data_IF_342315232349
#
_entry.id   IF_342315232349
#
_cell.length_a   1.000
_cell.length_b   1.000
_cell.length_c   1.000
_cell.angle_alpha   90.00
_cell.angle_beta   90.00
_cell.angle_gamma   90.00
#
_symmetry.space_group_name_H-M   'P 1'
#
loop_
_entity.id
_entity.type
_entity.pdbx_description
1 polymer ?
#
# COMPACT_ATOMS: atom_id res chain seq x y z
N UNK A 1 16.40 9.21 50.18
CA UNK A 1 17.37 7.75 49.44
C UNK A 1 16.61 6.94 49.30
N UNK A 2 16.64 6.46 48.30
CA UNK A 2 17.94 5.93 47.09
C UNK A 2 18.88 4.69 47.27
N UNK A 3 19.30 3.74 46.89
CA UNK A 3 18.52 3.31 45.18
C UNK A 3 18.77 2.04 45.01
N UNK A 4 18.46 1.84 43.52
CA UNK A 4 18.56 0.80 42.67
C UNK A 4 19.39 -0.71 43.24
N UNK A 5 19.27 -1.86 43.28
CA UNK A 5 19.12 -2.43 41.75
C UNK A 5 18.59 -4.16 42.33
N UNK A 6 17.45 -4.55 41.20
CA UNK A 6 17.08 -4.24 39.96
C UNK A 6 17.67 -5.70 39.01
N UNK A 7 17.39 -6.68 39.02
CA UNK A 7 17.97 -8.13 38.61
C UNK A 7 16.96 -7.78 37.12
N UNK A 8 17.15 -8.15 36.28
CA UNK A 8 16.64 -8.39 35.21
C UNK A 8 15.49 -9.56 34.26
N UNK A 9 14.19 -9.64 34.61
CA UNK A 9 13.00 -10.02 34.02
C UNK A 9 12.51 -9.63 32.52
N UNK A 10 13.19 -9.87 31.36
CA UNK A 10 12.66 -8.85 30.36
C UNK A 10 11.76 -10.27 29.48
N UNK A 11 10.43 -10.24 30.21
CA UNK A 11 9.31 -10.68 29.30
C UNK A 11 8.99 -10.92 28.05
N UNK A 12 9.31 -11.99 27.23
CA UNK A 12 9.00 -12.25 25.82
C UNK A 12 7.39 -12.09 25.78
N UNK A 13 7.14 -11.23 24.48
CA UNK A 13 4.93 -11.23 24.46
C UNK A 13 5.21 -12.12 24.17
N UNK A 14 3.86 -13.25 24.36
CA UNK A 14 3.34 -14.49 23.97
C UNK A 14 3.33 -14.65 22.58
N UNK A 15 3.51 -15.82 21.61
CA UNK A 15 3.16 -15.82 20.37
C UNK A 15 2.41 -15.23 19.25
N UNK A 16 2.70 -14.84 18.59
CA UNK A 16 1.23 -14.09 17.40
C UNK A 16 0.66 -15.75 17.19
N UNK A 17 -0.40 -15.86 17.37
CA UNK A 17 -1.13 -16.77 16.11
C UNK A 17 -0.80 -17.18 14.87
N UNK A 18 -0.93 -18.05 14.85
CA UNK A 18 0.00 -18.35 13.23
C UNK A 18 -0.96 -17.99 12.02
N UNK A 19 -0.19 -17.70 11.18
CA UNK A 19 -0.10 -17.02 9.80
C UNK A 19 -1.13 -18.06 8.74
N UNK A 20 -2.35 -18.47 8.12
CA UNK A 20 -2.68 -19.32 7.56
C UNK A 20 -2.74 -18.71 6.32
N UNK A 21 -2.35 -19.51 4.96
CA UNK A 21 -2.23 -19.92 3.69
C UNK A 21 -3.49 -18.75 3.03
N UNK A 22 -3.21 -17.69 2.23
CA UNK A 22 -4.29 -16.89 1.84
C UNK A 22 -4.83 -17.67 0.21
N UNK A 23 -5.74 -18.11 0.03
CA UNK A 23 -6.65 -18.71 -0.76
C UNK A 23 -6.80 -17.46 -2.00
N UNK A 24 -5.72 -17.65 -2.84
CA UNK A 24 -6.23 -16.98 -4.26
C UNK A 24 -7.35 -17.06 -4.88
N UNK A 25 -7.95 -15.74 -5.13
CA UNK A 25 -9.06 -15.61 -5.56
C UNK A 25 -9.37 -15.74 -7.06
N UNK A 26 -8.93 -16.49 -7.60
CA UNK A 26 -8.92 -17.46 -9.06
C UNK A 26 -10.53 -17.67 -9.45
N UNK A 27 -10.86 -17.28 -10.78
CA UNK A 27 -12.41 -17.36 -10.91
C UNK A 27 -12.54 -18.05 -11.95
N UNK A 28 -13.64 -19.51 -11.34
CA UNK A 28 -14.52 -20.30 -11.99
C UNK A 28 -15.67 -20.12 -13.24
N UNK A 29 -15.25 -19.58 -14.00
CA UNK A 29 -15.33 -18.88 -15.67
C UNK A 29 -16.17 -20.25 -16.21
N UNK A 30 -17.45 -20.81 -15.66
CA UNK A 30 -18.20 -22.18 -16.78
C UNK A 30 -18.71 -21.88 -17.70
N UNK A 31 -18.38 -22.94 -18.90
CA UNK A 31 -19.22 -22.71 -20.37
C UNK A 31 -20.49 -22.99 -20.59
N UNK A 32 -21.22 -22.62 -21.13
CA UNK A 32 -22.15 -23.82 -21.73
C UNK A 32 -23.72 -22.97 -22.48
N UNK A 33 -24.17 -23.39 -23.69
CA UNK A 33 -25.17 -22.76 -24.05
C UNK A 33 -25.29 -21.76 -25.41
N UNK A 34 -24.91 -22.47 -26.73
CA UNK A 34 -25.94 -21.71 -27.67
C UNK A 34 -27.47 -22.00 -27.70
N UNK A 35 -28.53 -21.41 -28.00
CA UNK A 35 -28.74 -20.80 -29.31
C UNK A 35 -29.16 -19.43 -29.35
N UNK A 36 -29.59 -19.31 -30.55
CA UNK A 36 -29.39 -19.09 -32.25
C UNK A 36 -30.80 -18.82 -32.96
N UNK A 37 -31.12 -17.67 -33.09
CA UNK A 37 -32.05 -17.16 -34.44
C UNK A 37 -32.77 -16.06 -34.61
N UNK A 38 -33.06 -15.55 -35.16
CA UNK A 38 -34.03 -14.91 -35.68
C UNK A 38 -34.07 -13.39 -35.39
N UNK A 39 -34.93 -12.90 -36.46
CA UNK A 39 -35.38 -11.07 -35.87
C UNK A 39 -34.95 -10.08 -36.08
N UNK A 40 -34.73 -9.35 -37.16
CA UNK A 40 -35.17 -7.83 -37.88
C UNK A 40 -36.57 -7.81 -39.18
N UNK A 41 -37.30 -6.47 -39.30
CA UNK A 41 -36.86 -5.33 -38.92
C UNK A 41 -37.78 -4.50 -38.32
N UNK A 42 -38.31 -3.23 -38.46
CA UNK A 42 -39.34 -2.35 -38.46
C UNK A 42 -39.43 -1.24 -37.66
N UNK A 43 -40.00 -0.01 -38.73
CA UNK A 43 -40.14 1.01 -38.11
C UNK A 43 -41.06 1.48 -37.69
N UNK A 44 -40.68 3.20 -36.61
CA UNK A 44 -41.89 3.93 -36.16
C UNK A 44 -41.44 4.96 -35.92
N UNK A 45 -42.36 5.59 -36.16
CA UNK A 45 -42.14 7.36 -35.95
C UNK A 45 -42.99 8.71 -36.10
N UNK A 46 -43.23 9.55 -35.37
CA UNK A 46 -43.75 10.92 -35.04
C UNK A 46 -42.92 11.90 -33.98
N UNK A 47 -42.81 12.65 -34.75
CA UNK A 47 -43.34 14.40 -34.64
C UNK A 47 -44.21 15.08 -34.39
N UNK A 48 -43.96 15.91 -33.66
CA UNK A 48 -45.02 17.48 -32.97
C UNK A 48 -45.73 17.56 -32.22
N UNK A 49 -46.33 18.70 -31.59
CA UNK A 49 -45.75 19.92 -31.93
C UNK A 49 -46.08 20.43 -30.67
N UNK A 50 -45.18 22.06 -30.15
CA UNK A 50 -45.12 23.13 -30.33
C UNK A 50 -46.40 23.95 -29.87
N UNK A 51 -45.89 25.48 -29.28
CA UNK A 51 -46.67 26.45 -28.34
C UNK A 51 -47.51 26.26 -27.35
N UNK A 52 -47.26 27.54 -26.69
CA UNK A 52 -46.99 28.67 -26.02
C UNK A 52 -47.20 29.62 -25.21
N UNK A 53 -46.68 30.07 -24.42
CA UNK A 53 -46.86 31.68 -23.83
C UNK A 53 -48.55 31.71 -22.96
N UNK A 54 -48.33 32.55 -21.55
CA UNK A 54 -49.88 32.46 -20.78
C UNK A 54 -49.89 33.49 -19.81
N UNK A 55 -48.87 33.89 -19.25
CA UNK A 55 -49.16 34.94 -18.10
C UNK A 55 -49.70 35.11 -16.18
N UNK A 56 -49.50 36.14 -15.91
CA UNK A 56 -49.86 36.91 -14.62
C UNK A 56 -49.91 35.98 -13.33
N UNK A 57 -49.85 37.23 -12.05
CA UNK A 57 -49.56 38.39 -11.63
C UNK A 57 -49.98 38.99 -10.71
N UNK A 58 -49.41 39.47 -9.76
CA UNK A 58 -49.40 40.35 -8.53
C UNK A 58 -50.28 39.96 -7.05
N UNK A 59 -49.58 40.64 -6.28
CA UNK A 59 -50.18 40.89 -5.06
C UNK A 59 -49.61 39.54 -3.97
N UNK A 60 -49.07 40.62 -2.89
CA UNK A 60 -48.75 42.09 -2.57
C UNK A 60 -48.77 42.08 -0.42
N UNK A 61 -47.33 42.58 -0.14
CA UNK A 61 -47.81 43.47 1.27
C UNK A 61 -48.60 43.09 2.38
N UNK A 62 -47.93 43.57 3.70
CA UNK A 62 -46.85 44.52 3.93
C UNK A 62 -46.46 44.16 5.96
N UNK A 63 -45.63 44.56 6.84
CA UNK A 63 -45.31 45.98 6.91
C UNK A 63 -43.82 46.00 7.74
N UNK A 64 -42.78 45.55 8.36
CA UNK A 64 -41.78 47.11 9.22
C UNK A 64 -42.56 47.54 10.45
N UNK A 65 -42.09 48.34 11.19
CA UNK A 65 -40.24 48.31 11.19
C UNK A 65 -39.76 48.67 12.94
N UNK A 66 -38.45 48.97 13.22
CA UNK A 66 -37.62 49.44 12.78
C UNK A 66 -36.61 49.30 14.01
N UNK A 67 -35.35 50.03 14.39
CA UNK A 67 -35.19 51.08 13.96
C UNK A 67 -34.69 52.72 15.14
N UNK A 68 -33.11 52.61 14.49
CA UNK A 68 -31.92 53.53 15.17
C UNK A 68 -30.98 52.75 14.87
N UNK A 69 -29.85 53.92 14.42
CA UNK A 69 -29.88 55.21 14.57
C UNK A 69 -28.75 55.62 15.42
N UNK A 70 -27.96 56.84 15.34
CA UNK A 70 -27.21 57.47 14.46
C UNK A 70 -25.75 58.27 14.02
N UNK A 71 -25.59 58.94 13.83
CA UNK A 71 -24.60 60.44 13.45
C UNK A 71 -22.88 59.97 13.41
N UNK A 72 -22.11 60.51 13.19
CA UNK A 72 -22.14 61.88 11.93
C UNK A 72 -20.85 61.87 11.75
N UNK A 73 -20.53 63.63 10.53
CA UNK A 73 -19.75 62.87 9.37
C UNK A 73 -18.61 64.05 9.16
N UNK A 74 -17.53 64.49 8.75
CA UNK A 74 -16.69 65.05 8.42
C UNK A 74 -15.73 66.09 9.37
N UNK A 75 -14.91 66.57 8.61
CA UNK A 75 -14.33 67.63 7.42
C UNK A 75 -12.63 67.41 7.72
N UNK A 76 -12.12 67.59 6.43
CA UNK A 76 -10.84 68.28 6.85
C UNK A 76 -9.57 67.61 5.51
N UNK A 77 -9.13 68.41 4.86
CA UNK A 77 -7.46 68.04 4.24
C UNK A 77 -6.53 69.35 4.84
N UNK A 78 -5.58 68.89 4.85
CA UNK A 78 -4.47 70.03 3.65
C UNK A 78 -3.94 68.68 3.16
N UNK A 79 -2.97 69.23 1.80
CA UNK A 79 -1.45 68.34 1.15
C UNK A 79 -0.38 69.29 0.79
N UNK A 80 0.64 68.67 0.41
CA UNK A 80 1.48 68.73 -0.48
C UNK A 80 2.45 67.54 -0.14
N UNK A 81 3.19 67.00 -1.08
CA UNK A 81 3.95 67.66 -2.20
C UNK A 81 5.39 67.23 -2.28
N UNK A 82 5.98 67.32 -3.25
CA UNK A 82 6.43 67.00 -4.81
C UNK A 82 7.06 65.58 -5.06
N UNK A 83 6.61 65.56 -6.34
CA UNK A 83 7.79 64.24 -7.26
C UNK A 83 9.11 65.14 -7.56
N UNK A 84 9.41 63.80 -8.14
CA UNK A 84 11.32 64.16 -8.40
C UNK A 84 11.58 64.35 -10.34
N UNK A 85 12.55 64.19 -10.75
CA UNK A 85 13.37 64.45 -12.06
C UNK A 85 13.60 63.33 -12.09
N UNK A 86 13.99 63.28 -13.92
CA UNK A 86 14.97 62.04 -14.41
C UNK A 86 16.33 62.96 -14.83
N UNK A 87 17.45 62.54 -14.96
CA UNK A 87 18.72 62.75 -15.91
C UNK A 87 19.77 61.95 -15.57
N UNK A 88 20.10 61.50 -17.04
CA UNK A 88 21.87 61.71 -17.31
C UNK A 88 22.96 61.02 -16.53
N UNK A 89 23.97 60.48 -17.26
CA UNK A 89 25.41 60.13 -16.52
C UNK A 89 25.85 58.94 -16.30
N UNK A 90 26.99 58.61 -18.02
CA UNK A 90 28.09 57.87 -17.92
C UNK A 90 29.11 59.11 -17.23
N UNK A 91 30.03 58.25 -16.57
CA UNK A 91 31.06 58.07 -17.41
C UNK A 91 32.25 57.34 -16.50
N UNK A 92 33.25 57.09 -17.55
CA UNK A 92 34.70 56.13 -17.69
C UNK A 92 35.16 55.81 -16.08
N UNK A 93 35.73 54.45 -16.14
CA UNK A 93 36.93 54.49 -16.32
C UNK A 93 37.46 54.27 -14.51
N UNK A 94 39.07 53.51 -14.13
CA UNK A 94 39.97 53.03 -15.30
C UNK A 94 40.47 52.16 -15.88
N UNK A 95 41.47 51.73 -16.15
CA UNK A 95 42.33 50.76 -17.00
C UNK A 95 43.76 50.03 -16.86
N UNK A 96 43.67 48.89 -17.22
CA UNK A 96 45.34 48.69 -17.51
C UNK A 96 46.70 48.49 -16.57
N UNK A 97 47.42 47.23 -16.62
CA UNK A 97 48.52 47.39 -16.33
C UNK A 97 49.22 46.04 -15.56
N UNK A 98 50.09 44.58 -16.41
CA UNK A 98 50.66 44.89 -17.65
C UNK A 98 50.96 43.57 -17.64
N UNK A 99 51.70 43.24 -18.74
CA UNK A 99 52.11 41.98 -19.72
C UNK A 99 53.41 41.38 -18.74
N UNK A 100 53.97 39.82 -19.42
CA UNK A 100 54.37 40.02 -20.84
C UNK A 100 53.97 38.78 -21.23
N UNK A 101 54.06 38.82 -23.00
CA UNK A 101 53.54 37.29 -23.27
C UNK A 101 55.64 37.01 -23.43
N UNK A 102 55.11 35.62 -23.63
CA UNK A 102 55.85 34.76 -24.94
C UNK A 102 55.45 33.56 -25.36
N UNK A 103 55.79 33.74 -27.00
CA UNK A 103 55.42 33.09 -28.10
C UNK A 103 56.08 31.81 -28.44
N UNK A 104 55.83 31.59 -30.22
CA UNK A 104 56.09 30.03 -30.52
C UNK A 104 55.74 29.41 -30.54
N UNK A 105 55.00 28.51 -31.54
CA UNK A 105 54.86 29.50 -33.31
C UNK A 105 56.02 28.14 -33.84
N UNK A 106 55.13 27.11 -34.23
CA UNK A 106 55.92 25.74 -35.21
C UNK A 106 54.84 24.59 -35.71
N UNK A 107 54.55 25.04 -36.71
CA UNK A 107 54.04 23.91 -37.69
C UNK A 107 54.46 23.01 -37.90
N UNK A 108 53.88 21.63 -38.12
CA UNK A 108 53.92 20.53 -39.10
C UNK A 108 53.04 19.57 -38.96
N UNK A 109 52.29 20.38 -40.62
CA UNK A 109 50.92 19.21 -40.98
C UNK A 109 51.71 18.44 -41.66
N UNK A 110 51.79 17.10 -41.58
CA UNK A 110 52.23 16.20 -43.02
C UNK A 110 52.94 14.61 -42.65
N UNK A 111 52.78 13.90 -42.78
CA UNK A 111 53.39 12.33 -42.23
C UNK A 111 52.67 11.36 -42.44
N UNK A 112 52.32 10.84 -44.11
CA UNK A 112 51.67 9.47 -44.20
C UNK A 112 53.59 8.68 -45.06
N UNK A 113 53.29 8.32 -43.69
CA UNK A 113 54.32 6.52 -44.14
C UNK A 113 53.42 5.33 -44.66
N UNK A 114 53.96 4.91 -45.50
CA UNK A 114 52.89 3.78 -46.27
C UNK A 114 54.32 2.40 -46.08
N UNK A 115 54.19 1.79 -44.69
CA UNK A 115 55.12 0.63 -44.76
C UNK A 115 54.24 -0.39 -44.75
N UNK A 116 54.47 -1.48 -45.44
CA UNK A 116 53.52 -2.88 -45.93
C UNK A 116 54.45 -4.16 -45.54
N UNK A 117 53.74 -4.92 -44.22
CA UNK A 117 54.13 -6.06 -43.64
C UNK A 117 53.47 -6.72 -42.51
N UNK A 118 53.75 -7.74 -42.76
CA UNK A 118 53.21 -8.63 -41.31
C UNK A 118 52.03 -8.74 -40.70
N UNK A 119 50.96 -9.73 -41.28
CA UNK A 119 49.91 -10.31 -40.25
C UNK A 119 50.49 -11.45 -39.57
N UNK A 120 50.14 -11.64 -37.98
CA UNK A 120 49.65 -12.51 -37.57
C UNK A 120 48.69 -11.30 -36.92
N UNK A 121 47.42 -11.74 -36.57
CA UNK A 121 46.91 -12.79 -35.61
C UNK A 121 47.15 -13.32 -34.24
N UNK A 122 47.22 -12.04 -33.53
CA UNK A 122 46.80 -12.02 -32.40
C UNK A 122 45.43 -10.96 -32.09
N UNK A 123 44.72 -11.75 -31.53
CA UNK A 123 43.59 -11.21 -30.43
C UNK A 123 43.80 -11.12 -29.37
N UNK A 124 43.51 -9.63 -28.94
CA UNK A 124 44.37 -9.35 -27.82
C UNK A 124 43.46 -10.85 -26.39
N UNK A 125 44.60 -11.08 -25.95
CA UNK A 125 44.00 -11.56 -24.55
C UNK A 125 43.10 -11.11 -23.60
N UNK A 126 42.17 -11.81 -23.68
CA UNK A 126 40.83 -11.36 -22.77
C UNK A 126 41.73 -10.69 -21.24
N UNK A 127 41.33 -9.77 -21.02
CA UNK A 127 41.39 -9.56 -19.05
C UNK A 127 41.52 -10.42 -18.71
N UNK A 128 42.14 -10.84 -17.68
CA UNK A 128 41.87 -11.52 -16.76
C UNK A 128 40.50 -11.67 -16.10
N UNK A 129 39.97 -12.10 -15.58
CA UNK A 129 39.14 -12.07 -14.36
C UNK A 129 39.32 -10.89 -13.26
N UNK A 130 38.99 -9.92 -13.47
CA UNK A 130 39.04 -8.14 -12.72
C UNK A 130 38.21 -8.85 -11.89
N UNK A 131 38.43 -8.74 -10.14
CA UNK A 131 37.41 -9.28 -9.33
C UNK A 131 36.35 -7.94 -9.48
N UNK A 132 35.34 -8.92 -9.67
CA UNK A 132 34.25 -8.39 -10.33
C UNK A 132 33.70 -7.41 -9.52
N UNK A 133 33.77 -5.99 -9.65
CA UNK A 133 33.46 -5.14 -8.23
C UNK A 133 32.12 -5.56 -7.62
N UNK A 134 32.16 -5.90 -5.98
CA UNK A 134 31.10 -5.72 -5.02
C UNK A 134 29.79 -5.11 -5.69
N UNK A 135 29.07 -5.63 -6.23
CA UNK A 135 27.37 -4.94 -6.47
C UNK A 135 27.39 -3.91 -5.07
N UNK A 136 26.70 -2.70 -5.83
CA UNK A 136 26.48 -1.78 -4.94
C UNK A 136 24.72 -2.38 -3.89
N UNK A 137 24.53 -1.72 -2.83
CA UNK A 137 23.34 -1.89 -2.40
C UNK A 137 22.26 -2.06 -3.85
N UNK A 138 22.13 -0.63 -4.48
CA UNK A 138 21.37 -0.63 -5.34
C UNK A 138 21.34 -1.87 -6.65
N UNK A 139 22.92 -2.26 -6.63
CA UNK A 139 22.39 -3.44 -7.76
C UNK A 139 22.25 -4.56 -7.35
N UNK A 140 22.16 -4.89 -6.08
CA UNK A 140 21.71 -6.37 -5.10
C UNK A 140 20.05 -5.91 -5.26
N UNK A 141 19.82 -4.58 -4.70
CA UNK A 141 18.07 -4.51 -4.89
C UNK A 141 17.54 -3.98 -6.45
N UNK A 142 18.49 -3.85 -7.14
CA UNK A 142 18.20 -4.01 -8.62
C UNK A 142 17.80 -5.48 -8.99
N UNK A 143 18.87 -5.99 -9.11
CA UNK A 143 18.81 -7.75 -9.56
C UNK A 143 18.01 -8.80 -8.91
N UNK A 144 18.12 -8.32 -7.76
CA UNK A 144 17.28 -9.26 -6.80
C UNK A 144 17.74 -10.81 -6.54
N UNK A 145 16.62 -11.39 -5.59
CA UNK A 145 17.25 -13.18 -5.50
C UNK A 145 16.83 -13.96 -7.09
N UNK A 146 17.88 -15.11 -7.27
CA UNK A 146 17.42 -15.48 -8.45
C UNK A 146 15.96 -16.44 -8.23
N UNK A 147 15.81 -15.98 -9.99
CA UNK A 147 14.30 -16.32 -10.13
C UNK A 147 14.19 -18.10 -10.50
N UNK A 148 13.41 -18.90 -9.92
CA UNK A 148 12.81 -20.23 -10.12
C UNK A 148 12.75 -20.40 -12.10
N UNK A 149 12.98 -21.34 -12.12
CA UNK A 149 13.59 -21.42 -14.16
C UNK A 149 11.67 -21.90 -14.47
N UNK A 150 10.75 -22.85 -13.61
CA UNK A 150 9.47 -22.93 -13.16
C UNK A 150 8.94 -21.51 -13.23
N UNK A 151 9.02 -20.17 -12.72
CA UNK A 151 8.38 -19.34 -12.70
C UNK A 151 8.57 -18.82 -14.13
N UNK A 152 7.51 -18.42 -14.98
CA UNK A 152 8.11 -18.06 -16.35
C UNK A 152 7.39 -16.61 -16.59
N UNK A 153 6.48 -15.63 -15.24
CA UNK A 153 5.69 -14.70 -15.19
C UNK A 153 4.55 -14.75 -16.23
N UNK A 154 4.13 -15.49 -16.63
CA UNK A 154 2.78 -15.95 -17.21
C UNK A 154 1.53 -16.52 -16.31
N UNK A 155 1.98 -16.98 -15.13
CA UNK A 155 1.10 -17.21 -13.85
C UNK A 155 0.38 -15.92 -13.35
N UNK A 156 1.05 -14.96 -13.52
CA UNK A 156 0.58 -13.83 -13.07
C UNK A 156 -1.03 -13.60 -13.50
N UNK A 157 -2.23 -13.11 -12.60
CA UNK A 157 -3.57 -12.82 -13.12
C UNK A 157 -3.74 -11.89 -14.07
N UNK A 158 -4.58 -11.86 -14.59
CA UNK A 158 -4.68 -11.07 -16.00
C UNK A 158 -5.20 -9.98 -16.21
N UNK A 159 -5.23 -9.32 -14.72
CA UNK A 159 -6.22 -7.85 -14.22
C UNK A 159 -4.46 -7.60 -14.10
N UNK A 160 -3.55 -8.29 -13.17
CA UNK A 160 -2.32 -7.46 -12.69
C UNK A 160 -1.24 -7.57 -13.99
N UNK A 161 -0.79 -8.42 -14.55
CA UNK A 161 -0.61 -8.50 -16.14
C UNK A 161 -0.71 -6.99 -17.21
N UNK A 162 -2.22 -6.44 -16.46
CA UNK A 162 -2.53 -5.58 -17.70
C UNK A 162 -1.98 -4.53 -17.08
N UNK A 163 -1.68 -4.28 -15.80
CA UNK A 163 -0.76 -2.89 -15.56
C UNK A 163 0.38 -2.74 -16.09
N UNK A 164 0.92 -3.72 -16.30
CA UNK A 164 2.14 -3.95 -16.69
C UNK A 164 2.24 -3.57 -18.35
N UNK A 165 1.32 -3.38 -19.61
CA UNK A 165 1.25 -3.21 -20.46
C UNK A 165 1.91 -1.89 -20.79
N UNK A 166 2.31 -1.20 -20.24
CA UNK A 166 2.68 0.27 -20.29
C UNK A 166 4.61 0.05 -20.38
N UNK A 167 4.85 -1.25 -19.97
CA UNK A 167 6.42 -1.23 -19.88
C UNK A 167 7.02 -2.13 -21.19
N UNK A 168 7.77 -1.63 -21.11
CA UNK A 168 9.09 -2.36 -22.27
C UNK A 168 9.14 -4.19 -22.20
N UNK A 169 8.25 -4.47 -23.15
CA UNK A 169 8.26 -5.89 -22.79
C UNK A 169 9.53 -7.27 -21.91
N UNK A 170 10.60 -6.73 -22.57
CA UNK A 170 11.89 -7.42 -21.11
C UNK A 170 11.65 -7.01 -19.56
N UNK A 171 11.48 -5.86 -19.71
CA UNK A 171 11.06 -5.22 -18.36
C UNK A 171 10.12 -5.68 -17.93
N UNK A 172 8.70 -5.84 -18.44
CA UNK A 172 7.59 -6.21 -17.90
C UNK A 172 7.61 -7.79 -17.73
N UNK A 173 8.65 -8.49 -18.22
CA UNK A 173 8.48 -9.89 -18.20
C UNK A 173 9.44 -10.21 -16.74
N UNK A 174 10.20 -9.21 -16.43
CA UNK A 174 11.36 -10.03 -15.33
C UNK A 174 10.33 -9.06 -13.94
N UNK A 175 9.13 -8.59 -14.36
CA UNK A 175 8.99 -7.75 -12.95
C UNK A 175 7.72 -8.76 -13.30
N UNK A 176 7.07 -9.25 -13.92
CA UNK A 176 6.14 -10.27 -13.76
C UNK A 176 6.66 -11.71 -13.32
N UNK A 177 8.06 -12.36 -13.27
CA UNK A 177 8.66 -13.01 -12.34
C UNK A 177 8.90 -13.01 -11.19
N UNK A 178 9.23 -11.72 -11.10
CA UNK A 178 9.61 -11.29 -9.47
C UNK A 178 8.15 -10.78 -8.65
N UNK A 179 7.15 -10.69 -9.19
CA UNK A 179 5.81 -10.70 -8.57
C UNK A 179 5.56 -12.55 -8.25
N UNK A 180 5.05 -12.93 -9.27
CA UNK A 180 4.88 -14.55 -9.49
C UNK A 180 6.07 -15.36 -8.03
N UNK A 181 6.88 -15.17 -8.17
CA UNK A 181 8.21 -15.93 -7.53
C UNK A 181 7.82 -15.03 -5.97
N UNK A 182 7.34 -13.76 -6.24
CA UNK A 182 6.92 -13.22 -4.04
C UNK A 182 5.65 -13.73 -3.85
N UNK A 183 4.53 -14.24 -4.56
CA UNK A 183 3.58 -14.68 -4.24
C UNK A 183 3.81 -16.15 -4.01
N UNK A 184 4.52 -16.90 -4.87
CA UNK A 184 4.96 -18.54 -4.51
C UNK A 184 5.99 -18.71 -2.99
N UNK A 185 6.43 -17.80 -2.86
CA UNK A 185 7.42 -17.98 -1.68
C UNK A 185 6.50 -16.99 -0.14
N UNK A 186 5.38 -16.31 -0.27
CA UNK A 186 5.08 -15.83 0.62
C UNK A 186 4.73 -16.20 1.61
N UNK A 187 4.17 -17.57 1.57
CA UNK A 187 3.48 -18.38 2.76
C UNK A 187 4.77 -19.06 3.77
N UNK A 188 5.90 -19.27 2.76
CA UNK A 188 7.20 -20.46 3.45
C UNK A 188 8.20 -19.62 3.82
N UNK A 189 8.67 -18.69 2.90
CA UNK A 189 9.90 -17.50 2.98
C UNK A 189 9.62 -16.32 2.78
N UNK A 190 8.77 -15.70 3.76
CA UNK A 190 7.97 -13.98 3.34
C UNK A 190 9.47 -12.93 3.28
N UNK A 191 10.64 -13.43 3.78
CA UNK A 191 11.90 -12.71 3.66
C UNK A 191 12.07 -12.41 1.81
N UNK A 192 12.18 -13.75 1.39
CA UNK A 192 12.56 -14.24 -0.12
C UNK A 192 11.38 -13.83 -0.78
N UNK A 193 10.24 -13.65 -0.36
CA UNK A 193 9.07 -13.27 -0.87
C UNK A 193 8.92 -11.60 -1.18
N UNK A 194 9.10 -11.11 0.06
CA UNK A 194 9.85 -9.70 0.37
C UNK A 194 11.14 -9.09 -0.67
N UNK A 195 12.26 -9.33 -0.61
CA UNK A 195 13.24 -9.37 -1.48
C UNK A 195 12.93 -9.65 -3.01
N UNK A 196 12.25 -10.20 -3.62
CA UNK A 196 11.66 -10.55 -4.88
C UNK A 196 10.69 -9.38 -5.02
N UNK A 197 9.88 -8.95 -4.70
CA UNK A 197 8.50 -7.91 -4.16
C UNK A 197 9.20 -6.57 -4.65
N UNK A 198 10.39 -6.54 -4.03
CA UNK A 198 11.69 -5.35 -3.91
C UNK A 198 12.42 -5.19 -4.95
N UNK A 199 12.40 -6.02 -5.49
CA UNK A 199 13.46 -6.00 -6.84
C UNK A 199 12.37 -5.90 -7.90
N UNK A 200 10.95 -6.20 -7.86
CA UNK A 200 10.04 -6.25 -8.60
C UNK A 200 10.00 -3.87 -8.85
N UNK A 201 10.01 -3.89 -7.57
CA UNK A 201 9.77 -2.41 -6.85
C UNK A 201 10.84 -1.56 -7.26
N UNK A 202 12.23 -1.65 -7.36
CA UNK A 202 13.45 -0.94 -7.69
C UNK A 202 13.12 -1.00 -9.48
N UNK A 203 12.31 -1.82 -9.97
CA UNK A 203 12.52 -1.65 -11.43
C UNK A 203 11.77 -0.88 -12.16
N UNK A 204 10.35 -0.23 -11.02
CA UNK A 204 9.25 0.52 -10.91
C UNK A 204 8.63 1.37 -10.07
N UNK A 205 8.63 2.59 -9.69
CA UNK A 205 7.91 3.42 -8.44
C UNK A 205 6.66 3.06 -9.50
N UNK A 206 6.31 3.10 -10.21
CA UNK A 206 5.10 4.11 -10.99
C UNK A 206 3.93 3.43 -11.07
N UNK A 207 3.98 2.22 -10.80
CA UNK A 207 2.74 1.05 -10.65
C UNK A 207 2.00 0.39 -9.39
N UNK A 208 0.14 0.86 -9.45
CA UNK A 208 0.27 0.62 -7.83
C UNK A 208 0.32 -1.10 -7.45
N UNK A 209 0.21 -2.20 -8.21
CA UNK A 209 0.04 -2.98 -8.17
C UNK A 209 1.40 -3.95 -7.88
N UNK A 210 2.78 -3.31 -7.89
CA UNK A 210 4.08 -3.26 -7.21
C UNK A 210 3.98 -2.59 -5.99
N UNK A 211 3.39 -1.93 -5.64
CA UNK A 211 3.37 -1.36 -4.35
C UNK A 211 2.68 -2.07 -3.52
N UNK A 212 1.20 -2.82 -3.73
CA UNK A 212 0.94 -3.54 -3.00
C UNK A 212 1.08 -5.27 -2.51
N UNK A 213 1.80 -5.97 -3.88
CA UNK A 213 2.56 -6.46 -3.63
C UNK A 213 4.24 -6.74 -2.72
N UNK A 214 4.86 -5.60 -2.91
CA UNK A 214 5.78 -5.54 -1.65
C UNK A 214 5.20 -4.65 -0.53
N UNK A 215 3.99 -3.84 -0.28
CA UNK A 215 3.29 -4.05 1.29
C UNK A 215 2.96 -5.20 1.53
N UNK A 216 2.17 -6.15 0.40
CA UNK A 216 2.19 -7.90 1.50
C UNK A 216 3.14 -8.48 1.98
N UNK A 217 3.94 -8.21 0.73
CA UNK A 217 5.09 -9.46 1.01
C UNK A 217 5.98 -8.63 2.68
N UNK A 218 6.33 -7.35 2.42
CA UNK A 218 6.71 -6.86 3.95
C UNK A 218 6.27 -6.65 5.39
N UNK A 219 4.97 -6.85 4.93
CA UNK A 219 3.86 -7.27 6.26
C UNK A 219 4.10 -8.61 6.40
N UNK A 220 4.01 -9.61 5.52
CA UNK A 220 4.67 -10.75 6.00
C UNK A 220 5.61 -10.94 6.32
N UNK A 221 6.66 -10.88 5.97
CA UNK A 221 8.28 -10.66 6.19
C UNK A 221 8.27 -9.64 7.40
N UNK A 222 7.14 -9.02 8.23
CA UNK A 222 7.46 -8.49 9.34
C UNK A 222 7.98 -6.46 9.54
N UNK A 223 8.52 -6.33 7.99
CA UNK A 223 8.84 -4.97 8.05
C UNK A 223 8.08 -3.94 8.08
N UNK A 224 7.05 -4.03 9.01
CA UNK A 224 5.97 -3.40 9.37
C UNK A 224 5.65 -1.76 8.52
N UNK A 225 6.84 -1.05 9.36
CA UNK A 225 7.00 0.28 8.71
C UNK A 225 7.44 0.25 6.82
N UNK A 226 7.48 -0.41 6.58
CA UNK A 226 7.65 -0.11 4.82
C UNK A 226 6.55 -0.83 4.05
N UNK A 227 5.99 -1.75 4.75
CA UNK A 227 4.49 -2.23 4.59
C UNK A 227 3.42 -1.31 4.74
N UNK A 228 3.67 -0.24 5.82
CA UNK A 228 2.59 0.53 5.74
C UNK A 228 2.58 2.01 4.90
N UNK A 229 4.03 2.02 4.26
CA UNK A 229 4.56 3.61 3.63
C UNK A 229 3.93 2.95 2.45
N UNK A 230 4.47 1.50 1.64
CA UNK A 230 4.15 1.05 0.55
C UNK A 230 2.84 0.72 -0.08
N UNK A 231 1.74 0.27 0.87
CA UNK A 231 0.01 -0.02 1.17
C UNK A 231 -0.70 1.17 1.24
N UNK A 232 0.07 2.82 2.38
CA UNK A 232 -0.39 3.54 1.77
C UNK A 232 -0.43 4.33 0.45
N UNK A 233 1.31 3.92 -0.24
CA UNK A 233 1.26 4.88 -1.48
C UNK A 233 0.47 3.90 -3.05
N UNK A 234 0.32 2.55 -2.82
CA UNK A 234 -1.11 2.08 -3.63
C UNK A 234 -2.14 2.43 -3.27
N UNK A 235 -2.65 3.18 -2.37
CA UNK A 235 -3.85 3.29 -1.78
C UNK A 235 -4.08 4.54 -2.29
N UNK A 236 -3.06 5.34 -2.77
CA UNK A 236 -3.00 6.82 -3.09
C UNK A 236 -3.06 6.49 -4.07
N UNK A 237 -2.33 5.71 -4.95
CA UNK A 237 -2.38 5.54 -6.77
C UNK A 237 -3.68 4.69 -7.28
N UNK A 238 -4.32 3.97 -6.54
CA UNK A 238 -5.69 3.15 -7.59
C UNK A 238 -6.93 3.67 -6.35
N UNK A 239 -6.67 4.00 -5.18
CA UNK A 239 -8.35 4.37 -4.24
C UNK A 239 -8.20 3.29 -3.48
N UNK A 240 -7.64 2.00 -3.80
CA UNK A 240 -8.08 0.57 -3.46
C UNK A 240 -8.29 0.28 -1.67
N UNK A 241 -9.33 0.15 -1.02
CA UNK A 241 -9.15 -0.01 0.45
C UNK A 241 -9.20 -1.64 1.03
N UNK A 242 -9.08 -2.46 0.24
CA UNK A 242 -8.63 -3.51 0.84
C UNK A 242 -7.57 -4.15 1.96
N UNK A 243 -6.15 -3.29 1.50
CA UNK A 243 -5.09 -2.96 2.32
C UNK A 243 -5.40 -2.42 3.64
N UNK A 244 -6.73 -1.47 4.43
CA UNK A 244 -7.06 -1.26 5.12
C UNK A 244 -6.96 -2.02 6.40
N UNK A 245 -7.01 -3.14 6.29
CA UNK A 245 -7.32 -3.91 7.59
C UNK A 245 -6.03 -4.41 8.25
N UNK A 246 -4.82 -4.56 6.77
CA UNK A 246 -3.19 -4.85 6.66
C UNK A 246 -2.49 -3.48 7.37
N UNK A 247 -2.86 -2.26 6.95
CA UNK A 247 -2.25 -1.11 7.24
C UNK A 247 -2.78 -0.55 8.90
N UNK A 248 -3.82 -1.35 9.41
CA UNK A 248 -4.13 -0.88 10.76
C UNK A 248 -3.49 -2.26 11.36
N UNK A 249 -3.05 -3.46 11.26
CA UNK A 249 -2.17 -4.16 11.87
C UNK A 249 -1.04 -4.08 12.18
N UNK A 250 -0.42 -3.16 10.48
CA UNK A 250 1.07 -2.44 11.00
C UNK A 250 1.11 -1.42 11.79
N UNK A 251 0.15 -1.02 12.44
CA UNK A 251 -0.33 0.08 13.65
C UNK A 251 -0.28 -0.75 14.82
N UNK A 252 -0.57 -1.37 15.27
CA UNK A 252 -0.50 -1.92 16.19
C UNK A 252 0.75 -2.96 16.41
N UNK A 253 1.21 -3.12 15.29
CA UNK A 253 3.26 -3.97 15.59
C UNK A 253 3.81 -3.03 15.47
N UNK A 254 3.75 -1.76 15.25
CA UNK A 254 4.44 -0.63 15.57
C UNK A 254 3.93 0.20 16.80
N UNK A 255 3.10 -0.61 17.58
CA UNK A 255 2.67 0.34 19.03
C UNK A 255 1.96 0.95 19.14
N UNK A 256 0.88 1.38 17.81
CA UNK A 256 -0.33 2.33 17.45
C UNK A 256 -1.67 1.77 17.67
N UNK A 257 -1.59 1.11 18.71
CA UNK A 257 -3.35 0.63 18.97
C UNK A 257 -4.29 1.44 18.26
N UNK A 258 -4.48 2.91 19.07
CA UNK A 258 -5.17 3.82 18.62
C UNK A 258 -5.44 4.05 17.17
N UNK A 259 -4.41 4.15 16.34
CA UNK A 259 -4.49 4.55 15.19
C UNK A 259 -4.90 3.26 14.31
N UNK A 260 -5.12 1.99 14.64
CA UNK A 260 -5.70 0.96 14.21
C UNK A 260 -7.34 1.22 14.56
N UNK A 261 -7.63 1.36 15.67
CA UNK A 261 -8.66 1.60 15.69
C UNK A 261 -9.59 2.79 14.98
N UNK A 262 -8.74 4.03 15.07
CA UNK A 262 -9.14 5.07 14.04
C UNK A 262 -8.95 4.79 12.59
N UNK A 263 -8.56 3.58 11.95
CA UNK A 263 -8.47 3.64 10.79
C UNK A 263 -9.85 2.18 10.30
N UNK A 264 -10.38 1.70 11.53
CA UNK A 264 -11.20 0.75 11.05
C UNK A 264 -12.86 1.63 11.51
N UNK A 265 -12.70 2.66 12.16
CA UNK A 265 -13.36 4.22 12.62
C UNK A 265 -13.61 4.62 10.98
N UNK A 266 -12.99 4.28 10.10
CA UNK A 266 -12.92 5.22 8.46
C UNK A 266 -14.29 4.92 7.86
N UNK A 267 -14.71 6.10 7.21
CA UNK A 267 -15.66 5.30 5.82
C UNK A 267 -15.76 4.37 4.56
N UNK A 268 -14.59 3.97 4.69
CA UNK A 268 -14.02 3.38 3.73
C UNK A 268 -14.45 1.65 4.07
N UNK A 269 -14.55 1.80 5.69
CA UNK A 269 -14.84 0.23 6.29
C UNK A 269 -16.23 -0.13 6.34
N UNK A 270 -17.26 1.07 6.17
CA UNK A 270 -18.47 0.82 6.20
C UNK A 270 -18.90 -0.22 5.39
N UNK A 271 -18.52 0.11 4.22
CA UNK A 271 -18.99 -0.75 2.65
C UNK A 271 -18.24 -1.99 2.30
N UNK A 272 -17.56 -2.66 3.67
CA UNK A 272 -16.65 -3.58 3.13
C UNK A 272 -17.66 -5.19 3.13
N UNK A 273 -16.85 -5.75 2.09
CA UNK A 273 -17.87 -7.22 2.22
C UNK A 273 -17.59 -8.00 3.42
N UNK A 274 -18.28 -9.15 3.62
CA UNK A 274 -18.25 -9.89 4.65
C UNK A 274 -16.45 -10.23 5.02
N UNK A 275 -15.91 -10.79 4.46
CA UNK A 275 -14.37 -11.25 5.01
C UNK A 275 -13.34 -9.96 5.10
N UNK A 276 -13.21 -9.04 4.63
CA UNK A 276 -13.06 -7.55 4.46
C UNK A 276 -13.27 -7.04 6.03
N UNK A 277 -14.28 -7.21 6.05
CA UNK A 277 -14.85 -6.73 7.56
C UNK A 277 -14.54 -7.19 8.25
N UNK A 278 -14.69 -8.79 8.46
CA UNK A 278 -14.30 -9.26 9.53
C UNK A 278 -12.52 -9.99 9.69
N UNK A 279 -11.84 -9.37 9.38
CA UNK A 279 -10.39 -8.75 9.20
C UNK A 279 -10.47 -7.64 9.83
N UNK A 280 -11.29 -6.18 9.27
CA UNK A 280 -11.25 -5.12 10.07
C UNK A 280 -11.54 -5.50 11.49
N UNK A 281 -12.76 -5.80 12.07
CA UNK A 281 -12.99 -6.64 13.12
C UNK A 281 -12.15 -7.16 14.14
N UNK A 282 -11.66 -7.86 13.28
CA UNK A 282 -10.51 -8.66 14.69
C UNK A 282 -9.22 -7.92 14.56
N UNK A 283 -8.70 -6.93 13.32
CA UNK A 283 -7.47 -5.87 14.09
C UNK A 283 -7.83 -4.44 15.34
N UNK A 284 -9.16 -4.42 15.12
CA UNK A 284 -9.63 -3.79 15.96
C UNK A 284 -9.83 -4.18 17.50
N UNK A 285 -10.35 -5.30 17.22
CA UNK A 285 -10.54 -6.22 18.51
C UNK A 285 -8.91 -6.14 19.23
N UNK A 286 -8.11 -6.58 18.13
CA UNK A 286 -6.69 -7.13 18.92
C UNK A 286 -6.18 -5.71 19.16
N UNK A 287 -6.21 -4.42 18.89
CA UNK A 287 -5.87 -3.33 19.35
C UNK A 287 -6.39 -3.02 20.11
N UNK A 288 -7.49 -3.24 21.11
CA UNK A 288 -8.10 -2.97 22.35
C UNK A 288 -7.41 -4.05 22.85
N UNK A 289 -7.33 -5.51 22.63
CA UNK A 289 -6.42 -5.95 23.65
C UNK A 289 -4.76 -5.68 23.64
N UNK A 290 -4.65 -4.98 22.94
CA UNK A 290 -2.88 -4.36 22.99
C UNK A 290 -3.21 -3.34 23.72
N UNK A 291 -4.29 -2.85 24.77
CA UNK A 291 -4.76 -1.63 25.42
C UNK A 291 -5.19 -2.04 26.58
N UNK A 292 -4.95 -3.69 27.22
CA UNK A 292 -5.80 -4.59 27.92
C UNK A 292 -7.42 -4.03 28.35
N UNK A 293 -8.06 -3.20 26.88
CA UNK A 293 -9.47 -3.17 26.71
C UNK A 293 -10.32 -4.16 26.35
N UNK A 294 -10.05 -5.21 27.03
CA UNK A 294 -10.52 -6.88 27.21
C UNK A 294 -12.27 -6.96 26.42
N UNK A 295 -13.01 -6.34 27.43
CA UNK A 295 -14.39 -6.09 27.30
C UNK A 295 -15.09 -5.16 25.89
N UNK A 296 -14.27 -4.34 25.59
CA UNK A 296 -13.93 -3.39 24.28
C UNK A 296 -13.99 -4.71 23.05
N UNK A 297 -13.01 -5.21 23.03
CA UNK A 297 -12.93 -6.21 22.46
C UNK A 297 -13.81 -7.16 22.11
N UNK A 298 -14.20 -7.92 22.74
CA UNK A 298 -15.27 -8.93 23.41
C UNK A 298 -17.04 -8.52 22.41
N UNK A 299 -16.97 -7.30 23.22
CA UNK A 299 -17.75 -6.53 22.53
C UNK A 299 -18.33 -6.43 20.82
N UNK A 300 -16.72 -6.10 20.10
CA UNK A 300 -16.90 -6.00 18.97
C UNK A 300 -17.33 -7.10 18.01
N UNK A 301 -16.16 -8.35 18.33
CA UNK A 301 -16.49 -9.35 18.35
C UNK A 301 -17.85 -10.28 18.17
N UNK A 302 -18.56 -10.01 19.19
CA UNK A 302 -19.81 -10.59 19.79
C UNK A 302 -20.97 -9.64 18.59
N UNK A 303 -20.32 -8.42 18.34
CA UNK A 303 -21.46 -7.71 17.21
C UNK A 303 -21.25 -7.82 15.75
N UNK A 304 -19.76 -9.13 15.38
CA UNK A 304 -19.73 -9.49 14.05
C UNK A 304 -20.37 -11.10 14.42
N UNK A 305 -20.25 -11.66 13.06
CA UNK A 305 -21.43 -12.45 12.80
C UNK A 305 -20.86 -13.91 12.90
N UNK A 306 -20.16 -13.54 14.37
CA UNK A 306 -19.29 -15.77 14.93
C UNK A 306 -20.40 -16.76 14.83
N UNK A 307 -21.90 -16.74 14.46
CA UNK A 307 -22.89 -17.62 14.12
C UNK A 307 -23.59 -17.56 12.96
N UNK A 308 -22.81 -17.43 12.50
CA UNK A 308 -22.51 -17.78 10.76
C UNK A 308 -22.21 -19.14 10.38
N UNK A 309 -23.00 -19.41 9.72
CA UNK A 309 -23.05 -21.18 9.28
C UNK A 309 -22.11 -21.67 8.11
N UNK A 310 -21.03 -20.13 7.35
CA UNK A 310 -20.53 -20.60 6.41
C UNK A 310 -18.51 -21.31 6.99
N UNK A 311 -18.32 -22.01 6.45
CA UNK A 311 -17.01 -22.40 7.46
C UNK A 311 -16.00 -21.84 6.27
N UNK A 312 -16.13 -20.78 5.38
CA UNK A 312 -14.98 -19.98 4.87
C UNK A 312 -14.27 -19.30 5.73
N UNK A 313 -12.38 -19.21 5.69
CA UNK A 313 -11.67 -18.80 6.73
C UNK A 313 -11.95 -17.71 7.01
N UNK A 314 -11.95 -16.55 6.87
CA UNK A 314 -12.78 -15.65 7.71
C UNK A 314 -14.00 -15.75 9.14
N UNK A 315 -14.68 -16.71 8.80
CA UNK A 315 -15.52 -17.06 10.08
C UNK A 315 -14.82 -17.99 11.23
N UNK A 316 -14.11 -18.55 10.44
CA UNK A 316 -13.06 -19.46 11.43
C UNK A 316 -12.32 -18.59 12.18
N UNK A 317 -11.31 -17.29 11.99
CA UNK A 317 -10.67 -16.32 12.30
C UNK A 317 -11.63 -15.64 13.28
N UNK A 318 -12.49 -15.26 13.15
CA UNK A 318 -13.67 -14.41 13.95
C UNK A 318 -13.37 -14.79 14.63
N UNK A 319 -13.81 -16.63 15.00
CA UNK A 319 -14.22 -17.36 16.04
C UNK A 319 -12.62 -17.66 16.95
N UNK A 320 -12.22 -17.86 16.10
CA UNK A 320 -10.67 -18.11 17.08
C UNK A 320 -10.21 -16.92 17.42
N UNK A 321 -10.16 -15.23 16.96
CA UNK A 321 -9.65 -14.03 17.97
C UNK A 321 -10.72 -14.29 18.81
N UNK A 322 -12.44 -14.62 18.69
CA UNK A 322 -13.18 -14.53 20.14
C UNK A 322 -12.59 -15.37 21.19
N UNK A 323 -12.37 -16.26 21.02
CA UNK A 323 -11.66 -17.53 21.97
C UNK A 323 -10.63 -16.80 22.38
N UNK A 324 -9.59 -16.02 21.43
CA UNK A 324 -8.37 -15.97 22.35
C UNK A 324 -8.61 -15.32 22.66
N UNK A 325 -9.45 -13.98 22.83
CA UNK A 325 -9.87 -12.74 23.20
C UNK A 325 -10.42 -12.82 24.90
N UNK A 326 -11.21 -13.92 24.72
CA UNK A 326 -11.75 -14.82 26.16
C UNK A 326 -10.71 -15.66 26.59
N UNK A 327 -10.07 -15.81 26.70
CA UNK A 327 -8.59 -16.28 27.49
C UNK A 327 -7.52 -15.66 27.83
N UNK A 328 -7.45 -14.35 27.12
CA UNK A 328 -6.92 -13.43 27.70
C UNK A 328 -7.51 -12.44 28.79
N UNK A 329 -9.04 -12.49 28.54
CA UNK A 329 -9.77 -11.93 29.51
C UNK A 329 -9.86 -12.54 30.52
N UNK A 330 -9.28 -13.70 31.03
CA UNK A 330 -9.47 -15.21 32.11
C UNK A 330 -10.99 -15.57 32.33
N UNK A 331 -11.37 -15.97 30.61
CA UNK A 331 -13.05 -16.37 31.10
C UNK A 331 -12.66 -18.01 30.28
N UNK A 332 -12.02 -18.81 30.64
CA UNK A 332 -11.13 -20.41 30.29
C UNK A 332 -12.41 -20.71 30.08
N UNK A 333 -13.48 -20.81 30.51
CA UNK A 333 -14.54 -21.86 30.48
C UNK A 333 -15.58 -21.60 29.00
N UNK A 334 -15.07 -20.09 28.74
CA UNK A 334 -16.36 -19.82 27.24
C UNK A 334 -15.22 -19.55 26.38
N UNK A 335 -13.86 -19.62 27.03
CA UNK A 335 -12.66 -19.67 25.94
C UNK A 335 -12.39 -21.29 25.00
N UNK A 336 -12.59 -21.92 25.84
CA UNK A 336 -12.45 -23.51 25.86
C UNK A 336 -13.58 -23.71 24.81
N UNK A 337 -14.87 -23.52 25.24
CA UNK A 337 -16.50 -23.62 24.23
C UNK A 337 -16.36 -23.19 22.78
N UNK A 338 -15.61 -21.90 23.07
CA UNK A 338 -14.97 -20.96 21.65
C UNK A 338 -14.08 -21.99 20.72
N UNK A 339 -13.15 -22.26 21.40
CA UNK A 339 -12.11 -23.14 21.04
C UNK A 339 -12.40 -24.56 20.01
N UNK A 340 -13.27 -25.23 21.00
CA UNK A 340 -13.95 -26.17 20.08
C UNK A 340 -15.11 -25.84 19.06
N UNK A 341 -15.74 -24.95 19.07
CA UNK A 341 -16.71 -23.73 18.18
C UNK A 341 -16.10 -23.64 16.91
N UNK A 342 -14.68 -23.40 17.17
CA UNK A 342 -13.93 -22.96 15.57
C UNK A 342 -13.39 -24.30 15.32
N UNK A 343 -12.49 -24.91 15.69
CA UNK A 343 -12.24 -26.61 15.30
C UNK A 343 -13.17 -27.00 14.53
N UNK A 344 -14.36 -26.97 15.40
CA UNK A 344 -15.49 -28.10 14.20
C UNK A 344 -15.77 -27.02 12.86
N UNK A 345 -15.16 -25.93 12.79
CA UNK A 345 -15.67 -25.89 11.31
C UNK A 345 -14.06 -25.40 10.40
N UNK A 346 -12.79 -25.26 11.53
CA UNK A 346 -11.53 -25.29 10.78
C UNK A 346 -11.23 -26.41 9.95
N UNK A 347 -11.92 -26.70 8.63
CA UNK A 347 -11.59 -27.97 7.59
C UNK A 347 -10.07 -27.86 7.18
N UNK A 348 -9.55 -27.03 6.69
CA UNK A 348 -8.37 -26.79 6.02
C UNK A 348 -6.95 -26.54 7.66
N UNK A 349 -7.06 -26.51 8.81
CA UNK A 349 -5.67 -26.58 10.05
C UNK A 349 -5.34 -25.41 9.63
N UNK A 350 -6.39 -23.85 9.76
CA UNK A 350 -5.68 -22.55 9.47
C UNK A 350 -5.72 -22.28 10.98
N UNK A 351 -6.12 -22.53 12.26
CA UNK A 351 -5.74 -22.14 12.85
C UNK A 351 -5.63 -23.60 14.07
N UNK A 352 -4.87 -22.58 15.56
CA UNK A 352 -4.44 -24.03 16.71
C UNK A 352 -5.48 -24.60 17.46
N UNK A 353 -7.09 -24.20 16.96
CA UNK A 353 -7.86 -23.98 17.86
C UNK A 353 -8.06 -25.28 18.45
N UNK A 354 -7.93 -26.66 18.08
CA UNK A 354 -7.49 -27.86 18.92
C UNK A 354 -6.62 -27.95 20.26
N UNK A 355 -5.36 -27.52 19.69
CA UNK A 355 -4.61 -27.42 20.63
C UNK A 355 -4.97 -26.36 22.03
N UNK A 356 -5.58 -25.52 21.74
CA UNK A 356 -5.83 -24.59 22.82
C UNK A 356 -6.67 -24.60 23.35
N UNK A 357 -8.00 -25.93 22.88
CA UNK A 357 -8.73 -26.55 23.96
C UNK A 357 -7.95 -27.53 24.78
N UNK A 358 -7.27 -28.33 24.11
CA UNK A 358 -6.61 -29.55 25.02
C UNK A 358 -6.12 -28.82 25.64
N UNK A 359 -5.26 -27.91 25.82
CA UNK A 359 -4.60 -26.77 26.78
C UNK A 359 -5.39 -26.42 27.97
N UNK A 360 -6.26 -25.83 27.73
CA UNK A 360 -7.72 -25.00 28.65
C UNK A 360 -8.28 -26.58 29.26
N UNK A 361 -8.59 -27.65 28.65
CA UNK A 361 -9.91 -28.77 29.43
C UNK A 361 -8.44 -28.80 30.83
N UNK A 362 -6.67 -29.92 30.06
CA UNK A 362 -5.78 -29.65 31.17
C UNK A 362 -5.85 -28.81 32.62
N UNK A 363 -6.36 -27.48 32.30
CA UNK A 363 -6.12 -26.12 33.06
C UNK A 363 -7.72 -26.02 33.90
N UNK A 364 -8.78 -26.35 33.60
CA UNK A 364 -9.70 -26.44 33.75
C UNK A 364 -10.36 -27.33 34.73
N UNK A 365 -9.80 -28.53 33.92
CA UNK A 365 -9.77 -29.65 35.11
C UNK A 365 -9.51 -29.67 36.67
N UNK A 366 -8.77 -28.87 37.01
CA UNK A 366 -7.80 -28.64 38.28
C UNK A 366 -8.17 -27.39 39.08
N UNK A 367 -9.22 -26.41 38.83
CA UNK A 367 -10.10 -25.33 39.51
C UNK A 367 -11.67 -26.33 39.57
#
# INVERSE_FOLDING_TARGET
MADERRSNRGGKPAGRPGRPKSSGSSSTGGRGGRPGGGGRPGAGAGRSSDRRDGGGGRGGEQRRDGGRGGDERRDGKPSTGRGGPRAGGRPDGPKRGDGPKRGGGGDRKGGYSKDRGGKPGGRPPRRFDEPREERTADQRAYDGPELPDEVTGKELDRAIAAQLRGLPEKLAARIARHLVAADMYIDSDPELAYQHAKAAKSRTQRIAVIREALGEAAYAAGHYAEALAELRAAKRMNGATAYLPIMADCHRALGQPEQAIKLAHSPSVVNFEAPAKAEMTIVEAGARRDMGQYDAALRILEQSPLNNKSREAWVVRLRYAYADTLQDAGRDKDALTWFHRTYAIDADEITDAAARAEALEKTVERD
#
